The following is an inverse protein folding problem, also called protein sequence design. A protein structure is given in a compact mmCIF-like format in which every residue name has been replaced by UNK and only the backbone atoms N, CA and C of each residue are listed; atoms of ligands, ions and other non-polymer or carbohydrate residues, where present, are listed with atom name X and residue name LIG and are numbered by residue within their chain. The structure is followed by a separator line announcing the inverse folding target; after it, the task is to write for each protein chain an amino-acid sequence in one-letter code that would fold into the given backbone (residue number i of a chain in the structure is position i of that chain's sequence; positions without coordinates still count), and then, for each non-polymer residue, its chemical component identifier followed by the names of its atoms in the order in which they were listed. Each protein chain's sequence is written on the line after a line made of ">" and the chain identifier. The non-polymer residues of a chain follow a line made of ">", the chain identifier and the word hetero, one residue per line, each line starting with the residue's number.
data_IF_131555453207
#
_entry.id   IF_131555453207
#
_cell.length_a   1.000
_cell.length_b   1.000
_cell.length_c   1.000
_cell.angle_alpha   90.00
_cell.angle_beta   90.00
_cell.angle_gamma   90.00
#
_symmetry.space_group_name_H-M   'P 1'
#
loop_
_entity.id
_entity.type
_entity.pdbx_description
1 polymer ?
#
# COMPACT_ATOMS: atom_id res chain seq x y z
N UNK A 1 19.50 -2.98 -23.07
CA UNK A 1 19.53 -2.30 -21.78
C UNK A 1 19.15 -3.01 -20.47
N UNK A 2 20.38 -3.55 -19.66
CA UNK A 2 20.37 -4.39 -19.06
C UNK A 2 19.09 -4.01 -17.40
N UNK A 3 17.69 -4.13 -17.44
CA UNK A 3 17.33 -3.94 -16.11
C UNK A 3 17.46 -4.62 -15.37
N UNK A 4 18.52 -3.84 -14.55
CA UNK A 4 18.96 -4.73 -12.99
C UNK A 4 18.14 -4.40 -11.90
N UNK A 5 17.00 -5.47 -11.93
CA UNK A 5 16.05 -5.77 -11.31
C UNK A 5 16.43 -5.38 -9.73
N UNK A 6 15.46 -4.87 -8.65
CA UNK A 6 16.25 -4.12 -7.41
C UNK A 6 16.11 -5.61 -6.70
N UNK A 7 16.53 -4.96 -5.51
CA UNK A 7 16.73 -6.14 -4.72
C UNK A 7 15.11 -6.99 -4.08
N UNK A 8 13.94 -5.63 -4.13
CA UNK A 8 13.11 -6.02 -3.62
C UNK A 8 12.26 -6.96 -5.27
N UNK A 9 12.72 -6.89 -5.99
CA UNK A 9 12.34 -7.46 -7.32
C UNK A 9 12.68 -8.93 -7.37
N UNK A 10 13.85 -9.47 -6.45
CA UNK A 10 14.23 -10.42 -6.30
C UNK A 10 13.84 -11.10 -5.03
N UNK A 11 13.31 -10.73 -4.00
CA UNK A 11 13.14 -10.79 -2.89
C UNK A 11 11.94 -11.80 -3.15
N UNK A 12 11.45 -13.03 -2.34
CA UNK A 12 10.62 -13.97 -2.22
C UNK A 12 9.15 -12.91 -2.14
N UNK A 13 7.58 -13.46 -1.99
CA UNK A 13 7.00 -12.58 -1.79
C UNK A 13 6.20 -12.98 -0.42
N UNK A 14 6.90 -13.66 0.08
CA UNK A 14 6.05 -13.76 1.55
C UNK A 14 6.93 -12.71 2.60
N UNK A 15 8.59 -12.82 2.04
CA UNK A 15 9.49 -11.92 2.72
C UNK A 15 8.65 -9.99 2.61
N UNK A 16 8.56 -10.07 1.19
CA UNK A 16 7.85 -8.75 0.95
C UNK A 16 6.77 -8.56 1.84
N UNK A 17 5.92 -9.67 1.93
CA UNK A 17 4.62 -9.50 2.50
C UNK A 17 4.70 -9.11 3.97
N UNK A 18 5.71 -9.82 4.57
CA UNK A 18 6.13 -9.57 6.32
C UNK A 18 6.84 -7.74 5.85
N UNK A 19 7.90 -7.58 5.03
CA UNK A 19 8.59 -6.39 5.25
C UNK A 19 6.93 -5.17 5.25
N UNK A 20 6.10 -5.38 3.88
CA UNK A 20 5.56 -4.40 3.99
C UNK A 20 3.97 -4.47 5.19
N UNK A 21 4.40 -5.10 5.70
CA UNK A 21 3.10 -5.16 7.02
C UNK A 21 3.31 -4.71 7.86
N UNK A 22 5.30 -4.42 8.26
CA UNK A 22 5.60 -3.70 8.82
C UNK A 22 5.88 -2.40 8.72
N UNK A 23 6.16 -2.02 7.41
CA UNK A 23 6.56 -0.79 6.69
C UNK A 23 5.31 0.24 6.49
N UNK A 24 4.32 -0.39 6.36
CA UNK A 24 3.38 0.33 5.97
C UNK A 24 2.24 0.93 7.16
N UNK A 25 2.71 1.48 8.08
CA UNK A 25 2.35 2.03 9.26
C UNK A 25 1.88 3.24 9.71
N UNK A 26 2.22 4.11 8.22
CA UNK A 26 2.60 5.62 8.17
C UNK A 26 1.83 6.49 7.39
N UNK A 27 0.32 6.32 7.94
CA UNK A 27 -0.76 7.20 7.34
C UNK A 27 -0.84 6.60 5.87
N UNK A 28 -0.61 5.62 5.26
CA UNK A 28 -0.27 5.51 3.76
C UNK A 28 0.67 6.10 2.91
N UNK A 29 1.96 6.56 3.88
CA UNK A 29 2.69 7.12 2.75
C UNK A 29 3.60 6.24 2.23
N UNK A 30 4.16 4.99 2.75
CA UNK A 30 4.96 4.00 2.64
C UNK A 30 3.93 3.20 1.68
N UNK A 31 3.14 2.48 1.92
CA UNK A 31 2.35 1.95 1.08
C UNK A 31 2.04 2.27 -0.71
N UNK A 32 1.74 3.73 -0.89
CA UNK A 32 1.85 4.57 -1.89
C UNK A 32 3.03 4.89 -2.44
N UNK A 33 4.35 5.05 -1.95
CA UNK A 33 5.67 5.09 -2.30
C UNK A 33 5.74 3.58 -2.90
N UNK A 34 5.90 2.54 -2.44
CA UNK A 34 5.92 0.99 -2.76
C UNK A 34 5.04 1.15 -4.36
N UNK A 35 3.83 1.52 -4.10
CA UNK A 35 3.42 0.96 -5.56
C UNK A 35 3.52 1.58 -6.71
N UNK A 36 4.75 2.58 -6.54
CA UNK A 36 5.85 3.13 -8.12
C UNK A 36 7.02 3.02 -8.28
N UNK A 37 7.58 1.91 -7.67
CA UNK A 37 8.72 1.44 -7.48
C UNK A 37 8.76 0.53 -8.47
N UNK A 38 7.99 -0.61 -8.66
CA UNK A 38 8.05 -1.43 -9.79
C UNK A 38 6.92 -2.06 -10.16
N UNK A 39 6.70 -2.91 -10.91
CA UNK A 39 5.51 -3.49 -11.58
C UNK A 39 5.08 -5.05 -10.00
N UNK A 40 6.57 -5.74 -9.52
CA UNK A 40 6.44 -6.59 -9.04
C UNK A 40 5.53 -6.10 -7.27
N UNK A 41 6.42 -4.86 -6.89
CA UNK A 41 6.39 -4.15 -5.92
C UNK A 41 5.30 -3.76 -5.37
N UNK A 42 4.64 -3.33 -6.48
CA UNK A 42 3.28 -2.56 -6.77
C UNK A 42 2.05 -4.06 -6.41
N UNK A 43 2.32 -5.30 -7.28
CA UNK A 43 1.44 -5.89 -6.74
C UNK A 43 1.65 -6.55 -5.43
N UNK A 44 2.51 -6.80 -5.10
CA UNK A 44 3.04 -7.61 -3.53
C UNK A 44 2.22 -6.33 -2.34
N UNK A 45 2.62 -4.61 -2.66
CA UNK A 45 2.18 -4.13 -1.97
C UNK A 45 0.82 -4.03 -1.68
N UNK A 46 -0.21 -4.34 -2.47
CA UNK A 46 -1.28 -3.90 -2.54
C UNK A 46 -2.08 -4.13 -1.42
N UNK A 47 -2.20 -5.54 -0.79
CA UNK A 47 -2.69 -5.38 0.83
C UNK A 47 -2.16 -4.81 2.31
N UNK A 48 -1.44 -3.89 1.86
CA UNK A 48 -1.19 -3.04 2.96
C UNK A 48 -1.11 -2.12 2.40
N UNK A 49 -1.35 -1.26 1.39
CA UNK A 49 -1.82 0.25 0.80
C UNK A 49 -2.44 1.07 1.35
N UNK A 50 -3.55 0.07 1.95
CA UNK A 50 -4.90 0.83 2.94
C UNK A 50 -5.06 0.30 4.72
N UNK A 51 -3.64 -0.25 4.99
CA UNK A 51 -3.65 -0.64 6.36
C UNK A 51 -3.53 0.36 7.56
N UNK A 52 -2.99 1.61 7.16
CA UNK A 52 -3.15 2.77 7.81
C UNK A 52 -3.49 3.98 6.93
N UNK A 53 -4.18 4.43 7.50
CA UNK A 53 -4.91 6.02 7.10
C UNK A 53 -4.86 7.01 8.09
N UNK A 54 -4.64 8.00 7.43
CA UNK A 54 -5.05 9.31 8.23
C UNK A 54 -5.62 10.52 6.92
N UNK A 55 -7.07 10.88 7.81
CA UNK A 55 -7.60 11.45 7.09
C UNK A 55 -8.11 12.90 7.56
N UNK A 56 -7.84 13.61 6.95
CA UNK A 56 -7.69 15.18 7.55
C UNK A 56 -9.23 15.85 7.29
N UNK A 57 -9.94 16.52 7.61
CA UNK A 57 -10.93 17.06 6.71
C UNK A 57 -12.24 16.17 6.34
N UNK A 58 -13.18 16.80 6.07
CA UNK A 58 -14.17 15.63 5.05
C UNK A 58 -13.57 15.82 3.51
N UNK A 59 -13.01 16.22 3.27
CA UNK A 59 -13.10 16.51 1.73
C UNK A 59 -11.96 15.19 1.75
N UNK A 60 -11.21 14.68 2.43
CA UNK A 60 -10.09 13.17 2.43
C UNK A 60 -11.06 12.28 2.69
N UNK A 61 -12.35 12.43 4.01
CA UNK A 61 -12.89 11.02 3.86
C UNK A 61 -13.89 10.91 2.78
N UNK A 62 -14.31 11.88 1.99
CA UNK A 62 -15.16 11.41 0.74
C UNK A 62 -14.55 11.15 -0.22
N UNK A 63 -13.01 11.46 -0.66
CA UNK A 63 -12.40 11.21 -1.61
C UNK A 63 -12.18 10.13 -1.21
N UNK A 64 -11.51 9.35 0.10
CA UNK A 64 -11.12 7.95 0.52
C UNK A 64 -12.58 7.25 0.43
N UNK A 65 -13.94 7.38 0.92
CA UNK A 65 -14.96 6.70 0.33
C UNK A 65 -14.66 6.41 -1.06
N UNK A 66 -14.50 7.05 -1.77
CA UNK A 66 -14.57 6.64 -3.65
C UNK A 66 -12.91 6.23 -3.79
N UNK A 67 -12.27 5.96 -3.17
CA UNK A 67 -11.11 4.67 -3.12
C UNK A 67 -11.69 3.48 -2.68
N UNK A 68 -12.11 3.26 -1.33
CA UNK A 68 -12.96 2.29 -0.88
C UNK A 68 -13.97 2.10 -2.03
N UNK A 69 -14.53 2.47 -2.59
CA UNK A 69 -15.32 1.84 -3.69
C UNK A 69 -14.94 0.87 -4.97
N UNK A 70 -13.83 1.76 -5.34
CA UNK A 70 -13.17 1.25 -6.90
C UNK A 70 -12.38 0.15 -6.10
N UNK A 71 -12.09 0.06 -4.81
CA UNK A 71 -11.14 -1.25 -4.59
C UNK A 71 -11.93 -2.51 -4.63
N UNK A 72 -11.18 -3.40 -4.60
CA UNK A 72 -11.59 -5.18 -4.39
C UNK A 72 -11.80 -5.35 -2.75
N UNK A 73 -12.96 -6.11 -2.17
CA UNK A 73 -13.27 -6.37 -1.30
C UNK A 73 -11.90 -6.62 -0.23
N UNK A 74 -11.23 -7.34 -1.05
CA UNK A 74 -9.57 -8.40 -0.53
C UNK A 74 -9.04 -7.44 -0.16
N UNK A 75 -8.71 -6.31 -1.21
CA UNK A 75 -7.53 -5.02 -0.71
C UNK A 75 -8.21 -4.07 0.24
N UNK A 76 -9.47 -3.90 0.74
CA UNK A 76 -10.14 -3.37 1.66
C UNK A 76 -9.63 -3.05 3.06
N UNK A 77 -8.72 -3.97 3.38
CA UNK A 77 -8.18 -4.25 4.89
C UNK A 77 -7.53 -2.41 5.40
N UNK A 78 -8.49 -1.99 6.30
CA UNK A 78 -7.71 -0.91 6.98
C UNK A 78 -7.44 -1.40 8.40
N UNK A 79 -6.38 -1.20 9.26
CA UNK A 79 -6.33 -1.84 10.57
C UNK A 79 -6.00 -0.14 11.49
N UNK A 80 -5.88 1.02 11.02
CA UNK A 80 -5.41 2.23 11.70
C UNK A 80 -5.94 3.10 10.88
N UNK A 81 -6.86 3.64 11.35
CA UNK A 81 -7.90 4.65 10.82
C UNK A 81 -7.83 5.94 11.74
N UNK A 82 -6.80 7.65 11.39
CA UNK A 82 -7.48 8.61 12.28
C UNK A 82 -7.76 9.40 11.33
N UNK A 83 -8.61 9.99 12.12
CA UNK A 83 -9.49 11.45 11.37
C UNK A 83 -9.60 12.46 12.46
#
# INVERSE_FOLDING_TARGET
>A
MSSTRGPLDSCPAELCDRIFELACTDAGYTGRSLSLVSKYVNQTSKRYMLQCIALHGVDKIVAFVGVLERTSKELRRVRHLFI
#
